data_IF_872294058428
#
_entry.id   IF_872294058428
#
_cell.length_a   1.000
_cell.length_b   1.000
_cell.length_c   1.000
_cell.angle_alpha   90.00
_cell.angle_beta   90.00
_cell.angle_gamma   90.00
#
_symmetry.space_group_name_H-M   'P 1'
#
loop_
_entity.id
_entity.type
_entity.pdbx_description
1 polymer ?
#
# COMPACT_ATOMS: atom_id res chain seq x y z
N UNK A 1 -2.94 4.31 17.17
CA UNK A 1 -2.38 3.80 15.84
C UNK A 1 -3.73 4.23 14.56
N UNK A 2 -3.56 4.54 13.53
CA UNK A 2 -4.11 4.98 12.42
C UNK A 2 -4.44 4.16 10.86
N UNK A 3 -5.14 3.91 10.62
CA UNK A 3 -5.26 3.47 9.42
C UNK A 3 -5.76 4.36 8.16
N UNK A 4 -4.85 3.61 7.13
CA UNK A 4 -5.44 4.21 5.88
C UNK A 4 -5.46 3.39 4.74
N UNK A 5 -6.23 3.94 4.06
CA UNK A 5 -6.59 3.10 2.91
C UNK A 5 -7.03 3.88 1.72
N UNK A 6 -6.34 3.78 0.68
CA UNK A 6 -6.66 4.52 -0.69
C UNK A 6 -6.92 3.50 -1.76
N UNK A 7 -7.32 3.83 -2.88
CA UNK A 7 -7.76 2.74 -3.88
C UNK A 7 -7.98 4.13 -5.07
N UNK A 8 -7.26 3.69 -6.02
CA UNK A 8 -7.02 4.31 -7.62
C UNK A 8 -7.87 3.37 -8.27
N UNK A 9 -9.33 4.03 -9.53
CA UNK A 9 -9.17 2.82 -10.53
C UNK A 9 -8.70 3.31 -11.29
N UNK A 10 -8.11 2.74 -12.29
CA UNK A 10 -6.93 2.60 -13.38
C UNK A 10 -7.39 3.40 -14.75
N UNK A 11 -8.48 2.71 -14.76
CA UNK A 11 -9.17 2.56 -16.05
C UNK A 11 -8.75 3.60 -16.87
N UNK A 12 -9.06 4.99 -16.41
CA UNK A 12 -8.26 6.49 -17.41
C UNK A 12 -7.05 7.01 -17.28
N UNK A 13 -6.00 5.60 -16.59
CA UNK A 13 -4.70 5.96 -16.21
C UNK A 13 -4.08 5.22 -17.11
N UNK A 14 -2.59 5.89 -17.51
CA UNK A 14 -1.62 5.05 -18.96
C UNK A 14 -1.07 4.10 -17.59
N UNK A 15 -1.40 3.90 -17.12
CA UNK A 15 -0.23 2.64 -15.93
C UNK A 15 -1.31 1.72 -15.75
N UNK A 16 -0.65 0.60 -15.59
CA UNK A 16 -1.31 -0.79 -15.50
C UNK A 16 -0.73 -1.10 -14.07
N UNK A 17 -1.92 -2.68 -13.47
CA UNK A 17 -1.57 -2.97 -12.55
C UNK A 17 -0.30 -3.71 -12.57
N UNK A 18 0.22 -4.55 -13.65
CA UNK A 18 1.67 -5.29 -13.96
C UNK A 18 2.68 -4.07 -14.09
N UNK A 19 2.76 -3.03 -14.33
CA UNK A 19 3.99 -2.41 -14.17
C UNK A 19 4.10 -1.06 -12.86
N UNK A 20 2.62 -1.42 -11.95
CA UNK A 20 2.76 -0.82 -10.37
C UNK A 20 3.21 -2.35 -9.54
N UNK A 21 3.03 -3.84 -10.15
CA UNK A 21 3.61 -4.71 -9.42
C UNK A 21 5.40 -4.24 -9.63
N UNK A 22 6.03 -4.11 -10.97
CA UNK A 22 7.44 -3.95 -10.98
C UNK A 22 7.37 -2.55 -10.00
N UNK A 23 7.08 -1.86 -9.86
CA UNK A 23 7.15 -0.92 -9.02
C UNK A 23 7.32 -1.15 -7.64
N UNK A 24 6.48 -2.03 -7.35
CA UNK A 24 6.74 -2.46 -5.74
C UNK A 24 8.22 -3.50 -5.56
N UNK A 25 8.41 -4.06 -6.64
CA UNK A 25 9.81 -5.27 -6.74
C UNK A 25 10.81 -4.10 -6.46
N UNK A 26 10.79 -2.78 -7.52
CA UNK A 26 11.75 -2.14 -7.82
C UNK A 26 11.98 -1.16 -6.71
N UNK A 27 11.55 -0.91 -6.22
CA UNK A 27 11.83 0.26 -5.21
C UNK A 27 10.87 0.42 -4.22
N UNK A 28 9.13 0.54 -4.32
CA UNK A 28 8.38 0.64 -3.10
C UNK A 28 8.41 -0.05 -2.02
N UNK A 29 8.33 -1.50 -1.91
CA UNK A 29 8.69 -2.23 -0.63
C UNK A 29 10.28 -1.60 0.23
N UNK A 30 10.89 -1.56 -0.61
CA UNK A 30 12.58 -1.42 0.32
C UNK A 30 12.16 0.36 1.02
N UNK A 31 11.46 1.16 0.15
CA UNK A 31 11.61 2.38 0.93
C UNK A 31 10.25 2.11 2.22
N UNK A 32 9.58 1.53 1.82
CA UNK A 32 8.65 1.76 2.74
C UNK A 32 9.01 1.27 3.80
N UNK A 33 10.24 0.32 4.30
CA UNK A 33 10.49 -0.92 5.20
C UNK A 33 11.18 0.39 6.01
N UNK A 34 11.87 1.66 5.70
CA UNK A 34 12.50 2.55 6.47
C UNK A 34 11.61 3.67 6.51
N UNK A 35 10.39 3.83 6.61
CA UNK A 35 9.30 4.89 7.13
C UNK A 35 9.19 4.36 8.90
N UNK A 36 9.80 5.97 9.39
CA UNK A 36 9.59 5.92 10.69
C UNK A 36 8.27 6.05 11.23
N UNK A 37 7.41 4.46 12.31
CA UNK A 37 6.08 4.47 12.26
C UNK A 37 5.29 3.79 11.50
N UNK A 38 6.06 3.70 10.66
CA UNK A 38 4.90 2.52 9.70
C UNK A 38 4.93 1.29 10.71
N UNK A 39 3.80 0.42 11.02
CA UNK A 39 3.53 -1.17 11.27
C UNK A 39 3.57 -1.82 10.17
N UNK A 40 2.59 -1.61 9.12
CA UNK A 40 2.16 -2.61 8.35
C UNK A 40 2.11 -1.87 6.85
N UNK A 41 1.90 -2.28 5.63
CA UNK A 41 1.68 -1.64 4.68
C UNK A 41 0.71 -2.75 3.54
N UNK A 42 -0.46 -2.66 3.14
CA UNK A 42 -0.58 -3.98 2.26
C UNK A 42 -1.17 -3.19 0.94
N UNK A 43 -0.37 -3.25 0.01
CA UNK A 43 -0.68 -3.06 -1.65
C UNK A 43 -1.90 -4.29 -1.77
N UNK A 44 -2.93 -3.26 -2.57
CA UNK A 44 -3.89 -4.64 -3.10
C UNK A 44 -4.33 -4.06 -4.95
N UNK A 45 -4.54 -5.15 -5.64
CA UNK A 45 -5.01 -5.38 -6.68
C UNK A 45 -6.24 -5.52 -6.97
N UNK A 46 -7.04 -5.07 -8.09
CA UNK A 46 -7.98 -5.94 -9.22
C UNK A 46 -8.10 -6.13 -10.33
N UNK A 47 -7.19 -6.93 -11.15
CA UNK A 47 -6.91 -6.58 -12.43
C UNK A 47 -8.18 -6.44 -13.26
N UNK A 48 -9.76 -7.38 -12.61
CA UNK A 48 -11.08 -7.26 -13.41
C UNK A 48 -11.31 -5.74 -13.43
N UNK A 49 -11.22 -5.26 -12.30
CA UNK A 49 -11.88 -3.73 -12.19
C UNK A 49 -10.94 -3.04 -12.44
N UNK A 50 -9.54 -3.09 -12.58
CA UNK A 50 -8.13 -1.66 -12.91
C UNK A 50 -8.39 -1.22 -11.90
N UNK A 51 -8.58 -2.26 -10.69
CA UNK A 51 -8.37 -1.09 -9.19
C UNK A 51 -6.77 -1.37 -8.58
N UNK A 52 -6.12 -0.56 -8.36
CA UNK A 52 -4.91 -0.55 -7.25
C UNK A 52 -4.83 0.59 -5.72
N UNK A 53 -4.66 -0.19 -4.77
CA UNK A 53 -4.66 0.72 -3.47
C UNK A 53 -3.58 -0.13 -2.26
N UNK A 54 -4.00 0.41 -1.23
CA UNK A 54 -3.27 0.11 -0.31
C UNK A 54 -3.43 0.41 1.19
N UNK A 55 -3.22 -0.17 2.26
CA UNK A 55 -3.92 -0.50 3.47
C UNK A 55 -2.43 0.31 4.45
N UNK A 56 -2.81 0.80 5.16
CA UNK A 56 -1.06 1.31 6.12
C UNK A 56 -1.65 1.58 7.16
N UNK A 57 -1.15 0.81 8.24
CA UNK A 57 -1.01 1.27 9.81
C UNK A 57 0.27 1.77 10.34
N UNK A 58 -0.30 2.95 10.72
CA UNK A 58 0.86 3.52 11.42
C UNK A 58 0.95 3.73 12.83
N UNK A 59 1.32 3.69 13.31
CA UNK A 59 1.84 4.03 14.84
C UNK A 59 1.10 5.18 15.64
N UNK A 60 0.94 5.99 15.26
CA UNK A 60 0.82 7.71 15.51
C UNK A 60 -0.01 8.39 14.16
N UNK A 61 -0.59 9.28 14.99
CA UNK A 61 -1.25 10.64 14.13
C UNK A 61 -0.31 11.15 13.25
N UNK A 62 0.75 11.29 13.87
CA UNK A 62 2.21 12.07 13.88
C UNK A 62 3.25 11.30 12.41
N UNK A 63 3.33 9.74 12.96
CA UNK A 63 3.73 9.17 11.41
C UNK A 63 2.78 8.80 10.31
N UNK A 64 1.71 9.14 10.51
CA UNK A 64 1.25 9.27 9.46
C UNK A 64 0.91 10.32 8.83
N UNK A 65 1.49 11.87 9.10
CA UNK A 65 1.71 12.72 8.61
C UNK A 65 2.73 13.40 7.75
N UNK A 66 3.88 12.67 8.19
CA UNK A 66 4.94 12.39 7.79
C UNK A 66 5.00 12.46 5.82
N UNK A 67 5.79 13.08 5.05
CA UNK A 67 6.09 12.72 3.52
C UNK A 67 6.65 10.91 3.52
N UNK A 68 5.92 10.62 2.74
CA UNK A 68 5.82 9.64 2.25
C UNK A 68 6.77 9.00 1.10
N UNK A 69 7.55 7.99 0.81
CA UNK A 69 8.41 7.63 -0.46
C UNK A 69 7.56 7.13 -1.59
N UNK A 70 6.64 7.55 -1.75
CA UNK A 70 5.62 6.85 -2.67
C UNK A 70 5.47 7.72 -3.98
N UNK A 71 5.50 7.35 -4.53
CA UNK A 71 5.53 7.73 -6.30
C UNK A 71 4.02 7.32 -7.14
N UNK A 72 3.20 6.42 -6.22
CA UNK A 72 1.68 5.86 -6.80
C UNK A 72 1.46 7.23 -7.43
N UNK A 73 0.81 8.65 -6.95
CA UNK A 73 0.38 9.38 -7.48
C UNK A 73 0.98 10.17 -8.67
N UNK A 74 2.06 10.05 -8.56
CA UNK A 74 2.98 10.50 -10.14
C UNK A 74 2.79 9.22 -11.15
N UNK A 75 2.76 8.08 -10.84
CA UNK A 75 2.67 6.78 -12.03
C UNK A 75 1.53 6.66 -12.26
N UNK A 76 0.53 6.93 -11.68
CA UNK A 76 -0.99 7.11 -11.96
C UNK A 76 -1.41 7.77 -12.49
N UNK A 77 -1.12 9.04 -12.15
CA UNK A 77 -1.24 10.25 -12.83
C UNK A 77 -2.17 11.24 -12.19
N UNK A 78 -2.96 10.83 -10.85
CA UNK A 78 -3.93 11.76 -10.34
C UNK A 78 -3.80 11.13 -8.74
N UNK A 79 -4.62 11.96 -8.18
CA UNK A 79 -4.94 11.23 -6.51
C UNK A 79 -5.97 10.20 -6.75
N UNK A 80 -6.08 9.47 -5.14
CA UNK A 80 -6.29 8.68 -5.33
C UNK A 80 -7.93 8.97 -5.65
N UNK A 81 -9.39 7.84 -5.64
CA UNK A 81 -10.20 8.24 -6.01
C UNK A 81 -11.00 7.89 -4.50
N UNK A 82 -10.31 7.15 -3.53
CA UNK A 82 -10.96 7.03 -2.23
C UNK A 82 -9.53 6.98 -1.66
N UNK A 83 -9.56 7.74 -0.61
CA UNK A 83 -8.77 8.12 0.47
C UNK A 83 -9.50 8.26 1.91
N UNK A 84 -9.32 7.28 2.42
CA UNK A 84 -9.74 7.58 4.52
C UNK A 84 -9.03 7.58 5.10
N UNK A 85 -9.38 7.48 6.52
CA UNK A 85 -8.45 7.50 7.58
C UNK A 85 -9.20 6.76 9.01
N UNK A 86 -8.99 6.02 9.51
CA UNK A 86 -9.57 6.05 10.94
C UNK A 86 -9.14 5.44 11.90
N UNK A 87 -9.34 5.77 13.17
CA UNK A 87 -8.28 5.04 14.25
C UNK A 87 -8.48 3.51 14.54
N UNK A 88 -7.21 2.87 14.91
CA UNK A 88 -7.40 1.50 14.75
C UNK A 88 -8.43 1.25 16.06
N UNK A 89 -9.28 0.14 16.38
CA UNK A 89 -9.89 0.14 17.38
C UNK A 89 -9.22 -1.27 17.75
N UNK A 90 -8.75 -2.48 17.53
CA UNK A 90 -8.31 -3.71 17.52
C UNK A 90 -7.64 -4.13 16.69
N UNK A 91 -6.33 -5.08 16.90
CA UNK A 91 -5.60 -5.90 15.92
C UNK A 91 -6.00 -7.21 16.73
N UNK A 92 -5.49 -8.31 15.63
CA UNK A 92 -5.41 -9.80 15.70
C UNK A 92 -4.84 -10.27 14.88
N UNK A 93 -3.52 -10.81 15.39
CA UNK A 93 -2.94 -12.08 14.47
C UNK A 93 -3.40 -12.88 14.42
N UNK A 94 -4.31 -13.71 13.30
CA UNK A 94 -4.59 -14.96 13.40
C UNK A 94 -3.39 -16.03 13.44
N UNK A 95 -3.77 -17.39 13.24
CA UNK A 95 -3.47 -18.23 13.35
C UNK A 95 -2.13 -18.41 11.94
N UNK A 96 -0.95 -18.76 12.00
CA UNK A 96 -0.30 -18.73 10.54
C UNK A 96 1.09 -19.20 10.81
N UNK A 97 1.71 -20.21 9.86
CA UNK A 97 2.75 -20.78 9.86
C UNK A 97 3.58 -19.56 8.98
N UNK A 98 3.40 -18.29 8.66
CA UNK A 98 4.69 -17.63 8.05
C UNK A 98 5.15 -16.96 9.06
N UNK A 99 6.65 -16.83 8.88
CA UNK A 99 7.63 -16.66 9.84
C UNK A 99 7.93 -14.80 9.45
N UNK A 100 8.00 -14.18 7.91
CA UNK A 100 7.96 -13.23 7.61
C UNK A 100 6.71 -12.51 7.04
N UNK A 101 6.65 -11.56 6.70
CA UNK A 101 4.73 -11.01 6.17
C UNK A 101 5.56 -9.53 5.50
N UNK A 102 7.34 -9.71 5.02
CA UNK A 102 7.12 -8.48 4.14
C UNK A 102 7.73 -9.23 2.81
N UNK A 103 7.32 -8.63 1.58
CA UNK A 103 7.56 -9.34 0.38
C UNK A 103 6.65 -10.52 -0.13
N UNK A 104 5.43 -10.66 0.21
CA UNK A 104 4.29 -11.32 0.37
C UNK A 104 3.08 -10.82 -1.11
N UNK A 105 2.73 -11.69 -1.78
CA UNK A 105 1.76 -11.07 -2.61
C UNK A 105 1.97 -10.91 -4.08
N UNK A 106 1.22 -10.84 -4.77
CA UNK A 106 1.46 -11.18 -6.60
C UNK A 106 2.79 -10.60 -6.92
N UNK A 107 2.73 -9.15 -6.54
CA UNK A 107 3.98 -8.69 -7.16
C UNK A 107 5.23 -9.13 -7.33
N UNK A 108 5.19 -10.28 -6.02
CA UNK A 108 6.72 -11.20 -5.59
C UNK A 108 6.82 -12.53 -6.22
N UNK A 109 5.60 -12.85 -6.54
CA UNK A 109 5.30 -14.52 -7.15
C UNK A 109 5.50 -14.26 -8.42
N UNK A 110 6.11 -15.57 -9.21
CA UNK A 110 7.32 -15.67 -10.40
C UNK A 110 7.14 -16.87 -10.60
#
# INVERSE_FOLDING_TARGET
MIVRFVLWNLADSKTTVEELRRYLVDEAVDRFEEVDGLRLKVWVSDETTERWGAVYVFESIEASRQDLPSRARELIGKDPDIAEEFDVEATVEGRFDIEDLSRLGLAFER
#
